data_IF_786934244868
#
_entry.id   IF_786934244868
#
_cell.length_a   1.000
_cell.length_b   1.000
_cell.length_c   1.000
_cell.angle_alpha   90.00
_cell.angle_beta   90.00
_cell.angle_gamma   90.00
#
_symmetry.space_group_name_H-M   'P 1'
#
loop_
_entity.id
_entity.type
_entity.pdbx_description
1 polymer ?
#
# COMPACT_ATOMS: atom_id res chain seq x y z
N UNK A 1 8.94 16.31 6.63
CA UNK A 1 8.94 17.39 6.94
C UNK A 1 7.45 17.76 6.76
N UNK A 2 6.77 18.15 8.35
CA UNK A 2 5.26 18.18 8.43
C UNK A 2 5.04 19.77 7.34
N UNK A 3 4.69 19.91 6.01
CA UNK A 3 4.39 20.98 5.20
C UNK A 3 2.89 21.60 6.09
N UNK A 4 3.38 23.06 6.23
CA UNK A 4 2.12 23.67 6.63
C UNK A 4 0.96 24.06 5.54
N UNK A 5 0.77 22.81 4.83
CA UNK A 5 -0.23 22.84 4.04
C UNK A 5 -1.54 22.79 5.48
N UNK A 6 -2.63 23.90 4.43
CA UNK A 6 -4.06 23.51 5.12
C UNK A 6 -4.42 22.07 5.14
N UNK A 7 -5.29 21.72 5.86
CA UNK A 7 -5.95 20.25 5.96
C UNK A 7 -6.76 20.20 4.34
N UNK A 8 -7.63 21.04 3.93
CA UNK A 8 -8.08 21.05 2.75
C UNK A 8 -7.54 20.99 1.44
N UNK A 9 -5.91 21.05 1.86
CA UNK A 9 -4.62 21.25 0.40
C UNK A 9 -4.29 19.57 0.65
N UNK A 10 -4.65 19.01 1.56
CA UNK A 10 -3.85 18.00 1.89
C UNK A 10 -4.31 16.38 0.73
N UNK A 11 -3.32 16.00 0.04
CA UNK A 11 -3.36 15.50 -0.89
C UNK A 11 -3.48 13.99 -0.37
N UNK A 12 -3.85 12.38 -1.24
CA UNK A 12 -3.30 11.26 -1.51
C UNK A 12 -1.63 11.50 -1.82
N UNK A 13 -1.14 11.99 -2.13
CA UNK A 13 0.22 11.95 -2.54
C UNK A 13 0.83 12.39 -1.55
N UNK A 14 0.49 13.38 -0.46
CA UNK A 14 1.45 13.57 1.01
C UNK A 14 0.82 12.35 1.66
N UNK A 15 -0.05 11.65 1.50
CA UNK A 15 -0.44 10.40 2.27
C UNK A 15 0.93 9.52 2.23
N UNK A 16 0.80 8.91 0.48
CA UNK A 16 1.94 8.27 0.51
C UNK A 16 3.19 8.04 0.75
N UNK A 17 3.44 9.62 0.50
CA UNK A 17 4.63 10.48 0.32
C UNK A 17 5.39 10.36 2.14
N UNK A 18 4.11 10.30 2.82
CA UNK A 18 4.18 10.33 4.77
C UNK A 18 4.40 8.87 4.96
N UNK A 19 3.98 7.90 4.35
CA UNK A 19 3.96 6.29 4.21
C UNK A 19 5.65 6.14 4.42
N UNK A 20 6.46 6.38 2.62
CA UNK A 20 7.39 6.21 2.96
C UNK A 20 8.17 6.25 3.62
N UNK A 21 8.26 8.26 3.75
CA UNK A 21 9.07 7.91 4.70
C UNK A 21 9.50 7.52 6.48
N UNK A 22 7.82 7.13 6.54
CA UNK A 22 7.73 6.25 7.90
C UNK A 22 8.33 4.76 7.68
N UNK A 23 8.04 4.63 6.71
CA UNK A 23 9.00 2.73 6.70
C UNK A 23 10.25 2.79 6.44
N UNK A 24 10.61 4.00 5.81
CA UNK A 24 12.50 4.39 6.08
C UNK A 24 12.85 4.64 6.61
N UNK A 25 12.15 5.62 8.23
CA UNK A 25 12.91 6.65 8.51
C UNK A 25 12.65 6.66 10.19
N UNK A 26 11.30 5.54 10.35
CA UNK A 26 10.60 5.36 11.69
C UNK A 26 11.64 4.70 12.70
N UNK A 27 11.54 5.05 14.23
CA UNK A 27 12.84 4.13 15.11
C UNK A 27 11.54 3.64 16.38
N UNK A 28 10.39 3.36 15.88
CA UNK A 28 9.31 2.95 16.70
C UNK A 28 9.66 1.44 16.74
N UNK A 29 10.02 0.60 15.86
CA UNK A 29 10.10 -0.93 16.09
C UNK A 29 11.38 -1.59 15.20
N UNK A 30 11.87 -2.65 15.15
CA UNK A 30 13.44 -3.19 14.43
C UNK A 30 12.47 -3.26 13.26
N UNK A 31 13.38 -2.89 12.62
CA UNK A 31 13.14 -2.83 10.99
C UNK A 31 13.41 -3.65 10.73
N UNK A 32 14.59 -4.84 10.77
CA UNK A 32 14.88 -6.09 11.08
C UNK A 32 13.93 -7.11 10.76
N UNK A 33 12.87 -7.36 11.88
CA UNK A 33 11.64 -8.31 12.38
C UNK A 33 10.63 -7.70 11.18
N UNK A 34 10.25 -6.91 10.79
CA UNK A 34 9.68 -6.42 9.25
C UNK A 34 10.34 -5.94 8.49
N UNK A 35 11.68 -6.70 7.69
CA UNK A 35 12.24 -6.10 6.83
C UNK A 35 10.99 -6.49 5.23
N UNK A 36 10.75 -7.72 5.55
CA UNK A 36 10.51 -8.19 4.04
C UNK A 36 9.22 -7.08 3.85
N UNK A 37 7.80 -7.52 5.06
CA UNK A 37 6.80 -6.74 4.59
C UNK A 37 7.19 -5.35 4.67
N UNK A 38 7.88 -4.51 5.17
CA UNK A 38 8.66 -2.69 5.05
C UNK A 38 9.17 -2.97 3.45
N UNK A 39 9.48 -3.76 3.05
CA UNK A 39 10.14 -3.79 1.11
C UNK A 39 9.17 -3.83 0.28
N UNK A 40 7.91 -5.09 1.14
CA UNK A 40 6.77 -4.93 0.25
C UNK A 40 5.42 -3.65 0.29
N UNK A 41 5.77 -3.34 1.59
CA UNK A 41 4.84 -1.56 1.41
C UNK A 41 5.34 -0.67 1.11
N UNK A 42 6.98 -0.71 0.65
CA UNK A 42 7.74 0.41 0.25
C UNK A 42 7.22 0.08 -1.41
N UNK A 43 7.54 -1.00 -2.05
CA UNK A 43 7.38 -1.07 -3.46
C UNK A 43 5.91 -0.60 -3.57
N UNK A 44 4.75 -0.91 -2.78
CA UNK A 44 3.45 -0.63 -3.52
C UNK A 44 2.96 1.22 -3.55
N UNK A 45 3.86 1.23 -2.19
CA UNK A 45 3.62 2.62 -2.15
C UNK A 45 4.43 3.84 -3.58
N UNK A 46 5.79 3.15 -4.11
CA UNK A 46 6.59 3.99 -5.25
C UNK A 46 5.24 3.85 -6.12
N UNK A 47 5.19 2.65 -6.28
CA UNK A 47 4.00 2.26 -7.31
C UNK A 47 3.07 3.34 -7.40
N UNK A 48 2.34 3.05 -6.47
CA UNK A 48 1.09 4.16 -6.28
C UNK A 48 1.21 5.32 -6.32
N UNK A 49 2.52 5.77 -5.60
CA UNK A 49 2.93 7.24 -5.78
C UNK A 49 3.53 7.96 -7.58
N UNK A 50 3.67 7.12 -8.39
CA UNK A 50 4.31 7.04 -9.79
C UNK A 50 2.16 7.50 -10.24
N UNK A 51 1.35 6.62 -9.88
CA UNK A 51 0.17 6.14 -10.76
C UNK A 51 -0.53 7.11 -10.56
N UNK A 52 -0.59 8.08 -9.03
CA UNK A 52 -1.59 9.04 -8.39
C UNK A 52 -1.19 10.32 -8.88
N UNK A 53 0.03 10.77 -9.74
CA UNK A 53 0.41 11.52 -10.55
C UNK A 53 0.06 11.49 -11.61
N UNK A 54 -0.27 10.23 -12.62
CA UNK A 54 -0.46 10.51 -14.10
C UNK A 54 -2.12 9.65 -14.40
N UNK A 55 -2.72 8.88 -12.95
CA UNK A 55 -4.61 8.16 -13.78
C UNK A 55 -5.15 9.23 -12.78
N UNK A 56 -6.18 8.90 -13.54
CA UNK A 56 -7.52 9.47 -12.92
C UNK A 56 -7.84 8.32 -11.52
N UNK A 57 -8.91 8.81 -10.94
CA UNK A 57 -9.35 7.90 -9.54
C UNK A 57 -9.84 6.53 -9.90
N UNK A 58 -10.65 6.46 -10.87
CA UNK A 58 -11.23 5.29 -11.53
C UNK A 58 -10.08 4.45 -12.04
N UNK A 59 -9.01 5.05 -12.48
CA UNK A 59 -8.34 4.15 -13.14
C UNK A 59 -7.51 3.22 -12.63
N UNK A 60 -6.94 4.20 -11.12
CA UNK A 60 -5.78 3.87 -10.18
C UNK A 60 -6.54 2.80 -9.30
N UNK A 61 -8.27 3.59 -8.93
CA UNK A 61 -8.29 2.02 -7.98
C UNK A 61 -8.91 1.13 -8.67
N UNK A 62 -9.59 0.76 -10.33
CA UNK A 62 -9.36 -0.48 -10.89
C UNK A 62 -7.84 -1.41 -10.96
N UNK A 63 -7.33 -0.56 -11.23
CA UNK A 63 -5.52 -1.36 -10.76
C UNK A 63 -5.37 -1.88 -10.06
N UNK A 64 -5.68 -1.23 -8.64
CA UNK A 64 -5.38 -1.89 -7.46
C UNK A 64 -5.84 -2.61 -6.82
N UNK A 65 -7.02 -2.64 -7.25
CA UNK A 65 -8.09 -3.98 -6.80
C UNK A 65 -8.04 -4.79 -7.56
N UNK A 66 -7.53 -4.38 -8.74
CA UNK A 66 -7.17 -5.99 -9.64
C UNK A 66 -6.06 -6.91 -8.90
N UNK A 67 -5.08 -5.81 -8.69
CA UNK A 67 -3.84 -6.29 -7.95
C UNK A 67 -4.34 -7.23 -6.67
N UNK A 68 -4.64 -6.34 -5.92
CA UNK A 68 -5.39 -7.18 -5.07
C UNK A 68 -6.09 -8.51 -5.18
N UNK A 69 -6.93 -8.36 -5.55
CA UNK A 69 -7.84 -9.80 -6.60
C UNK A 69 -6.85 -10.87 -6.94
N UNK A 70 -5.47 -10.59 -7.79
CA UNK A 70 -4.12 -11.48 -7.90
C UNK A 70 -3.91 -11.88 -6.86
N UNK A 71 -3.37 -11.30 -5.72
CA UNK A 71 -2.73 -11.59 -4.64
C UNK A 71 -3.39 -12.60 -3.94
N UNK A 72 -4.93 -12.24 -3.39
CA UNK A 72 -6.10 -13.20 -2.73
C UNK A 72 -5.95 -14.24 -3.08
N UNK A 73 -6.20 -14.38 -4.75
CA UNK A 73 -5.87 -16.24 -5.24
C UNK A 73 -4.58 -16.39 -5.03
N UNK A 74 -3.62 -15.97 -5.03
CA UNK A 74 -2.27 -16.69 -4.71
C UNK A 74 -1.97 -17.13 -3.67
N UNK A 75 -2.68 -16.31 -2.45
CA UNK A 75 -2.40 -17.14 -1.41
C UNK A 75 -3.18 -17.80 -0.96
N UNK A 76 -4.78 -18.00 -1.34
CA UNK A 76 -5.73 -18.68 -1.29
C UNK A 76 -5.54 -19.99 -2.03
N UNK A 77 -4.42 -20.09 -2.85
CA UNK A 77 -3.84 -21.49 -3.83
C UNK A 77 -2.99 -22.10 -3.22
N UNK A 78 -2.24 -20.99 -2.14
CA UNK A 78 -0.76 -21.55 -1.60
C UNK A 78 0.97 -21.54 -2.65
N UNK A 79 0.11 -20.19 -3.52
CA UNK A 79 1.07 -20.47 -5.05
C UNK A 79 2.67 -20.10 -4.49
N UNK A 80 2.59 -19.11 -3.29
CA UNK A 80 3.60 -18.53 -2.53
C UNK A 80 3.92 -19.46 -1.69
N UNK A 81 4.86 -20.21 -1.84
CA UNK A 81 5.59 -21.28 -0.52
C UNK A 81 7.00 -20.44 -0.11
N UNK A 82 7.42 -19.45 -0.22
CA UNK A 82 8.68 -18.76 -0.19
C UNK A 82 7.92 -17.71 1.39
N UNK A 83 8.76 -17.90 2.38
CA UNK A 83 8.00 -17.26 3.75
C UNK A 83 8.16 -15.76 3.53
N UNK A 84 9.33 -15.19 2.98
CA UNK A 84 9.91 -13.84 2.81
C UNK A 84 9.36 -13.35 1.53
N UNK A 85 8.44 -14.40 0.42
CA UNK A 85 7.69 -13.60 -0.63
C UNK A 85 6.34 -13.60 -0.12
N UNK A 86 6.14 -14.81 0.65
CA UNK A 86 4.70 -14.06 0.96
C UNK A 86 4.59 -12.95 2.49
N UNK A 87 5.93 -13.12 3.11
CA UNK A 87 5.66 -11.43 3.91
C UNK A 87 5.97 -10.02 3.24
N UNK A 88 6.76 -10.30 2.07
CA UNK A 88 6.93 -8.86 0.57
C UNK A 88 5.32 -8.87 0.52
N UNK A 89 4.42 -9.90 -0.25
CA UNK A 89 3.59 -9.52 -1.02
C UNK A 89 1.91 -9.24 -0.21
N UNK A 90 2.49 -9.72 1.41
CA UNK A 90 1.63 -9.43 2.84
C UNK A 90 1.67 -7.97 3.00
N UNK A 91 2.79 -7.17 3.28
CA UNK A 91 2.89 -5.92 2.79
C UNK A 91 2.36 -4.97 1.35
N UNK A 92 2.92 -5.34 0.72
CA UNK A 92 2.60 -4.67 -0.56
C UNK A 92 0.69 -5.22 -0.98
N UNK A 93 0.35 -5.76 -0.67
CA UNK A 93 -1.46 -5.72 -0.61
C UNK A 93 -1.89 -4.66 0.77
N UNK A 94 -1.15 -4.86 2.18
CA UNK A 94 -1.62 -3.78 3.24
C UNK A 94 -1.65 -2.54 2.82
N UNK A 95 -0.03 -2.42 2.16
CA UNK A 95 -0.46 -0.88 1.66
C UNK A 95 -1.31 0.00 0.76
N UNK A 96 -1.62 -1.27 -0.32
CA UNK A 96 -2.79 -0.83 -1.37
C UNK A 96 -4.16 -0.55 -0.56
N UNK A 97 -4.74 -1.80 -0.03
CA UNK A 97 -6.07 -1.25 0.91
C UNK A 97 -5.44 0.17 1.83
N UNK A 98 -4.50 0.45 2.46
CA UNK A 98 -4.41 1.44 3.38
C UNK A 98 -4.11 2.51 2.39
N UNK A 99 -4.18 2.86 1.40
CA UNK A 99 -4.52 4.01 0.49
C UNK A 99 -5.58 3.84 -0.19
N UNK A 100 -6.56 2.70 -0.57
CA UNK A 100 -7.83 2.79 -1.33
C UNK A 100 -8.75 3.17 -0.16
N UNK A 101 -7.94 2.69 1.23
CA UNK A 101 -9.39 3.05 2.23
C UNK A 101 -9.35 4.55 2.25
N UNK A 102 -8.47 5.69 1.60
CA UNK A 102 -8.52 7.08 2.39
C UNK A 102 -9.31 7.25 1.02
N UNK A 103 -9.18 7.33 0.04
CA UNK A 103 -10.17 7.02 -1.34
C UNK A 103 -11.45 7.16 -1.03
N UNK A 104 -12.07 5.64 -0.42
CA UNK A 104 -13.00 4.86 0.15
C UNK A 104 -13.48 4.26 0.79
N UNK A 105 -14.14 4.20 2.31
CA UNK A 105 -13.53 2.83 3.31
C UNK A 105 -14.54 1.83 2.50
N UNK A 106 -15.19 1.76 1.82
CA UNK A 106 -15.34 0.72 1.38
C UNK A 106 -14.39 -0.45 1.12
N UNK A 107 -13.37 -0.09 0.47
CA UNK A 107 -12.13 -0.61 0.02
C UNK A 107 -11.47 -1.87 1.16
N UNK A 108 -11.97 -1.33 2.17
CA UNK A 108 -11.58 -2.18 3.93
C UNK A 108 -12.11 -3.63 3.78
N UNK A 109 -12.95 -3.42 3.11
CA UNK A 109 -14.22 -4.48 3.19
C UNK A 109 -14.70 -5.32 1.65
N UNK A 110 -13.95 -4.85 0.49
CA UNK A 110 -13.86 -5.41 -0.43
C UNK A 110 -12.87 -6.80 -0.83
N UNK A 111 -12.20 -6.93 0.16
CA UNK A 111 -11.91 -8.12 0.74
C UNK A 111 -12.50 -9.69 1.09
N UNK A 112 -13.38 -9.45 1.64
CA UNK A 112 -13.99 -10.31 2.53
C UNK A 112 -15.45 -11.42 1.29
N UNK A 113 -15.67 -10.86 0.15
CA UNK A 113 -16.76 -11.52 -0.77
C UNK A 113 -16.23 -12.37 -1.87
#
# INVERSE_FOLDING_TARGET
>A
MIDDKKMNQFTLVDVIERKIQFTNTNTIYDKTEFKDINEGELLANYDMLADVKEMKENEFVSKYLNIINKLTVQFENEELTDKREIEKMSGYNNAIVSILKCINPIYEYYLED
#
